data_IF_244248618915
#
_entry.id   IF_244248618915
#
_cell.length_a   1.000
_cell.length_b   1.000
_cell.length_c   1.000
_cell.angle_alpha   90.00
_cell.angle_beta   90.00
_cell.angle_gamma   90.00
#
_symmetry.space_group_name_H-M   'P 1'
#
loop_
_entity.id
_entity.type
_entity.pdbx_description
1 polymer ?
#
# COMPACT_ATOMS: atom_id res chain seq x y z
N UNK A 1 4.21 4.92 6.22
CA UNK A 1 2.64 4.57 6.09
C UNK A 1 2.47 3.47 7.08
N UNK A 2 3.77 2.95 7.66
CA UNK A 2 3.42 1.88 8.85
C UNK A 2 3.79 2.17 9.95
N UNK A 3 3.26 1.59 11.35
CA UNK A 3 4.07 1.80 12.29
C UNK A 3 4.86 1.43 13.22
N UNK A 4 5.27 0.22 12.44
CA UNK A 4 6.32 -0.88 12.87
C UNK A 4 7.22 -1.42 11.27
N UNK A 5 8.01 -2.09 11.57
CA UNK A 5 8.87 -3.06 10.67
C UNK A 5 7.86 -4.20 9.93
N UNK A 6 7.06 -4.73 10.92
CA UNK A 6 6.19 -6.16 10.40
C UNK A 6 5.27 -5.57 9.58
N UNK A 7 4.93 -4.44 9.27
CA UNK A 7 4.08 -3.66 8.41
C UNK A 7 2.56 -4.21 8.87
N UNK A 8 2.31 -4.03 9.64
CA UNK A 8 1.07 -5.14 10.52
C UNK A 8 -0.10 -4.02 10.70
N UNK A 9 0.19 -2.59 11.03
CA UNK A 9 -0.54 -1.48 11.36
C UNK A 9 0.20 -0.31 10.96
N UNK A 10 -0.94 0.62 9.75
CA UNK A 10 -0.80 2.05 9.18
C UNK A 10 -0.91 2.70 10.34
N UNK A 11 0.10 4.09 10.01
CA UNK A 11 -0.58 5.25 10.72
C UNK A 11 -1.59 5.66 10.56
N UNK A 12 -2.31 6.62 11.74
CA UNK A 12 -3.30 6.87 11.62
C UNK A 12 -3.55 7.57 10.41
N UNK A 13 -3.00 8.88 10.70
CA UNK A 13 -2.59 9.85 9.18
C UNK A 13 -2.82 9.09 7.99
N UNK A 14 -1.78 7.85 7.37
CA UNK A 14 -1.92 7.33 6.42
C UNK A 14 -3.22 7.30 5.56
N UNK A 15 -3.52 8.36 4.50
CA UNK A 15 -4.37 8.28 3.91
C UNK A 15 -4.55 6.99 2.95
N UNK A 16 -6.06 6.55 2.43
CA UNK A 16 -6.31 5.63 1.26
C UNK A 16 -5.58 5.98 0.06
N UNK A 17 -5.43 7.46 -0.22
CA UNK A 17 -4.84 8.21 -1.44
C UNK A 17 -3.58 7.58 -1.40
N UNK A 18 -3.13 8.26 -0.12
CA UNK A 18 -1.16 7.94 -0.35
C UNK A 18 -1.00 6.57 -0.60
N UNK A 19 -1.71 5.85 -0.29
CA UNK A 19 -1.35 3.74 -0.86
C UNK A 19 -1.75 4.03 -1.86
N UNK A 20 -2.60 4.31 -2.60
CA UNK A 20 -3.00 4.33 -4.26
C UNK A 20 -1.70 5.36 -5.19
N UNK A 21 -1.27 6.39 -4.36
CA UNK A 21 0.02 7.13 -5.13
C UNK A 21 1.14 6.48 -4.92
N UNK A 22 1.02 5.46 -3.93
CA UNK A 22 2.57 4.55 -3.70
C UNK A 22 2.49 3.46 -4.72
N UNK A 23 1.10 2.95 -5.30
CA UNK A 23 0.93 2.21 -6.16
C UNK A 23 1.39 2.39 -7.51
N UNK A 24 1.07 3.37 -7.93
CA UNK A 24 1.13 4.52 -9.22
C UNK A 24 2.64 4.47 -9.47
N UNK A 25 3.26 4.84 -8.63
CA UNK A 25 4.62 4.82 -8.29
C UNK A 25 5.48 3.76 -8.38
N UNK A 26 5.42 2.36 -7.99
CA UNK A 26 5.58 1.14 -8.77
C UNK A 26 5.40 1.05 -9.60
N UNK A 27 3.87 1.36 -10.49
CA UNK A 27 3.70 0.51 -11.97
C UNK A 27 4.62 1.51 -12.22
N UNK A 28 4.99 2.66 -12.12
CA UNK A 28 5.83 3.12 -13.23
C UNK A 28 7.39 2.55 -13.07
N UNK A 29 7.95 2.15 -12.35
CA UNK A 29 9.40 1.36 -11.81
C UNK A 29 9.50 0.25 -13.29
N UNK A 30 10.85 0.37 -13.74
CA UNK A 30 11.57 -0.39 -14.82
C UNK A 30 11.00 -2.26 -14.33
N UNK A 31 10.11 -2.74 -14.67
CA UNK A 31 10.20 -4.02 -14.85
C UNK A 31 11.50 -5.24 -14.81
N UNK A 32 12.82 -4.46 -15.78
CA UNK A 32 14.10 -5.14 -16.08
C UNK A 32 14.55 -4.87 -15.59
N UNK A 33 15.08 -3.36 -14.82
CA UNK A 33 16.07 -3.03 -14.04
C UNK A 33 15.90 -4.18 -12.38
N UNK A 34 14.81 -3.64 -11.98
CA UNK A 34 14.53 -3.84 -9.98
C UNK A 34 12.99 -4.61 -9.80
N UNK A 35 12.92 -6.29 -11.08
CA UNK A 35 12.03 -6.67 -10.93
C UNK A 35 11.81 -7.43 -9.02
N UNK A 36 12.46 -7.81 -8.61
CA UNK A 36 12.65 -8.31 -7.23
C UNK A 36 11.91 -7.11 -6.46
N UNK A 37 12.29 -6.38 -6.18
CA UNK A 37 12.44 -4.94 -5.34
C UNK A 37 10.77 -4.64 -5.57
N UNK A 38 10.65 -4.54 -6.81
CA UNK A 38 9.39 -3.93 -7.72
C UNK A 38 8.17 -5.03 -7.06
N UNK A 39 8.67 -6.43 -7.05
CA UNK A 39 7.21 -7.41 -6.36
C UNK A 39 7.07 -6.82 -5.04
N UNK A 40 8.43 -7.08 -3.78
CA UNK A 40 8.04 -6.96 -2.85
C UNK A 40 7.83 -5.59 -2.03
N UNK A 41 7.84 -4.56 -3.23
CA UNK A 41 6.93 -3.20 -3.03
C UNK A 41 5.33 -3.32 -3.49
N UNK A 42 4.88 -4.12 -4.26
CA UNK A 42 4.27 -4.48 -4.55
C UNK A 42 3.18 -5.61 -3.48
N UNK A 43 4.18 -6.37 -3.01
CA UNK A 43 3.56 -7.28 -1.33
C UNK A 43 3.17 -5.81 -0.59
N UNK A 44 4.25 -5.11 -0.27
CA UNK A 44 4.09 -3.89 0.85
C UNK A 44 2.87 -3.42 0.63
N UNK A 45 2.23 -2.80 -0.79
CA UNK A 45 1.44 -1.83 -1.15
C UNK A 45 -0.36 -2.78 -0.76
N UNK A 46 -0.49 -3.80 -1.17
CA UNK A 46 -1.00 -4.68 -0.85
C UNK A 46 -1.93 -4.84 0.48
N UNK A 47 -0.88 -4.94 1.27
CA UNK A 47 -1.19 -5.16 2.58
C UNK A 47 -1.39 -4.14 3.03
N UNK A 48 -0.69 -2.89 2.25
CA UNK A 48 -1.34 -1.41 2.96
C UNK A 48 -2.67 -1.45 2.41
N UNK A 49 -3.15 -1.59 1.55
CA UNK A 49 -4.58 -1.62 1.20
C UNK A 49 -5.71 -2.27 1.65
N UNK A 50 -5.34 -3.41 2.40
CA UNK A 50 -6.11 -4.09 2.92
C UNK A 50 -6.05 -3.68 4.48
N UNK A 51 -5.32 -2.73 4.95
CA UNK A 51 -5.23 -2.98 6.35
C UNK A 51 -5.96 -1.18 6.39
N UNK A 52 -6.12 -0.85 5.43
CA UNK A 52 -6.98 0.77 4.71
C UNK A 52 -8.53 -0.15 4.49
N UNK A 53 -8.62 -0.66 3.72
CA UNK A 53 -10.06 -1.41 4.32
C UNK A 53 -10.80 -2.08 5.55
N UNK A 54 -9.63 -2.23 6.14
CA UNK A 54 -10.35 -3.13 7.41
C UNK A 54 -10.52 -2.19 8.91
N UNK A 55 -9.63 -1.12 8.48
CA UNK A 55 -10.24 -0.10 9.40
C UNK A 55 -11.37 0.97 8.42
N UNK A 56 -11.42 1.24 7.34
CA UNK A 56 -12.48 1.11 6.98
C UNK A 56 -14.19 1.36 7.59
N UNK A 57 -14.42 1.84 8.11
CA UNK A 57 -15.91 1.83 8.88
C UNK A 57 -17.18 2.05 7.72
N UNK A 58 -16.79 2.33 6.68
CA UNK A 58 -18.15 2.53 5.81
C UNK A 58 -17.95 1.53 4.59
N UNK A 59 -19.44 1.37 4.89
CA UNK A 59 -20.13 -0.10 3.89
C UNK A 59 -19.41 0.50 2.04
N UNK A 60 -18.96 -0.62 1.51
CA UNK A 60 -18.62 -0.33 0.38
C UNK A 60 -17.55 1.50 0.19
N UNK A 61 -16.96 1.57 1.14
CA UNK A 61 -16.27 2.87 1.00
C UNK A 61 -15.20 3.35 0.00
N UNK A 62 -14.74 1.60 -0.56
CA UNK A 62 -13.83 1.78 -1.65
C UNK A 62 -13.61 1.34 -2.75
N UNK A 63 -15.18 2.10 -3.50
CA UNK A 63 -15.38 2.06 -4.76
C UNK A 63 -15.64 3.33 -5.27
#
# INVERSE_FOLDING_TARGET
>A
MYTNNMKTTLKLETKDYEIDQAALSIECMSDEQNPKEKMMLWDGVKQAKQLSRSRNLLYNGDF
#
